data_IF_361913355728
#
_entry.id   IF_361913355728
#
_cell.length_a   1.000
_cell.length_b   1.000
_cell.length_c   1.000
_cell.angle_alpha   90.00
_cell.angle_beta   90.00
_cell.angle_gamma   90.00
#
_symmetry.space_group_name_H-M   'P 1'
#
loop_
_entity.id
_entity.type
_entity.pdbx_description
1 polymer ?
#
# COMPACT_ATOMS: atom_id res chain seq x y z
N UNK A 1 2.70 41.99 -2.68
CA UNK A 1 2.74 41.55 -1.27
C UNK A 1 2.48 39.44 -1.26
N UNK A 2 3.61 38.99 -1.13
CA UNK A 2 3.16 37.32 -1.13
C UNK A 2 2.60 36.68 -0.47
N UNK A 3 1.17 35.86 -0.38
CA UNK A 3 0.70 34.98 0.73
C UNK A 3 1.62 34.36 1.37
N UNK A 4 1.36 34.07 2.72
CA UNK A 4 1.90 33.25 3.40
C UNK A 4 2.28 31.61 2.57
N UNK A 5 1.34 31.13 2.13
CA UNK A 5 1.26 30.45 1.35
C UNK A 5 2.02 30.17 0.48
N UNK A 6 2.68 31.16 -0.62
CA UNK A 6 3.54 31.32 -1.49
C UNK A 6 4.66 31.24 -0.94
N UNK A 7 5.31 31.83 0.24
CA UNK A 7 6.26 32.01 0.95
C UNK A 7 6.64 30.47 1.62
N UNK A 8 5.58 29.97 1.67
CA UNK A 8 5.97 28.67 2.51
C UNK A 8 6.22 27.59 1.51
N UNK A 9 5.80 27.55 -0.08
CA UNK A 9 6.35 26.38 -0.74
C UNK A 9 7.63 27.13 -1.73
N UNK A 10 8.17 28.22 -1.54
CA UNK A 10 9.67 28.86 -1.92
C UNK A 10 10.36 28.32 -1.22
N UNK A 11 9.99 28.20 0.51
CA UNK A 11 11.34 27.81 1.56
C UNK A 11 11.04 26.55 0.92
N UNK A 12 9.78 25.82 0.73
CA UNK A 12 10.06 24.42 0.31
C UNK A 12 10.93 23.94 -0.84
N UNK A 13 10.41 24.77 -1.93
CA UNK A 13 11.30 24.17 -2.70
C UNK A 13 12.70 24.55 -2.84
N UNK A 14 13.54 25.63 -2.27
CA UNK A 14 14.36 25.92 -1.88
C UNK A 14 15.28 25.22 -1.09
N UNK A 15 14.36 24.35 -0.10
CA UNK A 15 14.95 23.22 1.01
C UNK A 15 14.78 21.59 0.63
N UNK A 16 13.83 21.61 -0.58
CA UNK A 16 13.89 20.45 -1.40
C UNK A 16 13.49 21.00 -2.56
N UNK A 17 14.52 21.49 -3.64
CA UNK A 17 14.21 21.28 -5.02
C UNK A 17 13.43 20.47 -5.89
N UNK A 18 13.50 19.12 -5.23
CA UNK A 18 12.91 17.65 -6.14
C UNK A 18 11.34 17.69 -5.46
N UNK A 19 10.76 18.07 -4.14
CA UNK A 19 9.46 18.21 -3.90
C UNK A 19 8.40 18.80 -4.66
N UNK A 20 8.97 20.21 -5.30
CA UNK A 20 8.15 20.59 -6.54
C UNK A 20 7.70 20.18 -7.99
N UNK A 21 8.83 18.94 -8.06
CA UNK A 21 9.23 18.39 -9.23
C UNK A 21 8.00 17.12 -9.54
N UNK A 22 6.93 17.79 -10.70
CA UNK A 22 6.26 16.60 -10.84
C UNK A 22 6.61 15.13 -11.29
N UNK A 23 6.07 14.36 -10.62
CA UNK A 23 5.90 13.13 -10.88
C UNK A 23 6.24 12.60 -12.73
N UNK A 24 7.29 12.22 -13.15
CA UNK A 24 7.32 11.47 -14.77
C UNK A 24 5.85 10.88 -14.85
N UNK A 25 5.58 10.96 -16.19
CA UNK A 25 4.90 9.75 -17.02
C UNK A 25 5.17 8.01 -16.43
N UNK A 26 6.26 7.84 -16.57
CA UNK A 26 6.71 6.71 -16.47
C UNK A 26 6.80 6.00 -15.18
N UNK A 27 7.21 7.19 -13.90
CA UNK A 27 7.10 7.04 -12.48
C UNK A 27 5.97 6.89 -12.54
N UNK A 28 5.00 7.95 -13.14
CA UNK A 28 3.48 7.54 -13.07
C UNK A 28 2.86 6.14 -12.84
N UNK A 29 3.34 5.72 -14.57
CA UNK A 29 2.76 4.71 -15.32
C UNK A 29 2.94 3.52 -14.17
N UNK A 30 4.44 3.47 -13.87
CA UNK A 30 4.89 2.07 -13.18
C UNK A 30 4.49 2.47 -10.90
N UNK A 31 4.06 3.44 -10.74
CA UNK A 31 3.15 3.53 -9.62
C UNK A 31 1.50 2.63 -10.06
N UNK A 32 1.11 3.06 -10.64
CA UNK A 32 -0.38 2.42 -11.67
C UNK A 32 -0.19 1.13 -11.77
N UNK A 33 0.85 0.45 -12.02
CA UNK A 33 1.10 -0.93 -12.09
C UNK A 33 1.35 -1.88 -10.53
N UNK A 34 2.19 -1.06 -9.52
CA UNK A 34 2.04 -1.27 -8.71
C UNK A 34 0.98 -1.80 -8.00
N UNK A 35 0.15 -0.65 -7.67
CA UNK A 35 -1.15 -0.83 -7.08
C UNK A 35 -2.15 -1.87 -7.69
N UNK A 36 -1.86 -2.07 -9.36
CA UNK A 36 -2.67 -3.20 -9.85
C UNK A 36 -2.26 -4.74 -9.60
N UNK A 37 -0.72 -4.50 -9.41
CA UNK A 37 -0.14 -5.89 -9.15
C UNK A 37 -0.30 -5.99 -7.45
N UNK A 38 -0.41 -5.23 -6.59
CA UNK A 38 -0.90 -5.69 -5.27
C UNK A 38 -2.38 -5.86 -4.59
N UNK A 39 -3.08 -4.88 -5.35
CA UNK A 39 -4.11 -5.36 -5.32
C UNK A 39 -4.83 -6.76 -6.01
N UNK A 40 -4.45 -7.81 -7.02
CA UNK A 40 -4.29 -8.80 -7.15
C UNK A 40 -3.72 -9.78 -6.31
N UNK A 41 -2.61 -9.77 -5.62
CA UNK A 41 -1.62 -10.12 -4.50
C UNK A 41 -2.92 -10.33 -3.58
N UNK A 42 -3.42 -9.04 -3.03
CA UNK A 42 -3.87 -9.33 -1.03
C UNK A 42 -5.42 -9.76 -1.85
N UNK A 43 -6.30 -9.48 -3.03
CA UNK A 43 -7.57 -10.17 -3.08
C UNK A 43 -7.41 -11.76 -3.38
N UNK A 44 -6.12 -12.47 -3.92
CA UNK A 44 -5.87 -13.69 -4.05
C UNK A 44 -5.75 -14.16 -2.36
N UNK A 45 -4.55 -13.73 -1.63
CA UNK A 45 -4.39 -14.32 -0.30
C UNK A 45 -5.36 -13.80 0.51
N UNK A 46 -6.52 -13.06 0.25
CA UNK A 46 -7.76 -12.88 1.00
C UNK A 46 -8.65 -13.76 0.90
N UNK A 47 -8.90 -14.64 -0.92
CA UNK A 47 -9.57 -15.53 -0.61
C UNK A 47 -9.29 -16.93 -0.39
N UNK A 48 -7.98 -16.82 -0.42
CA UNK A 48 -7.72 -18.42 -0.11
C UNK A 48 -7.66 -18.28 1.37
N UNK A 49 -7.42 -17.62 2.28
CA UNK A 49 -7.51 -17.63 3.67
C UNK A 49 -9.11 -17.51 4.43
N UNK A 50 -9.60 -17.23 3.31
CA UNK A 50 -11.79 -16.77 3.64
C UNK A 50 -12.13 -18.20 3.22
N UNK A 51 -11.38 -19.11 2.18
CA UNK A 51 -12.26 -20.33 2.11
C UNK A 51 -11.59 -21.63 3.23
N UNK A 52 -10.31 -20.87 3.66
CA UNK A 52 -9.96 -22.32 5.01
C UNK A 52 -10.97 -21.51 6.13
N UNK A 53 -10.91 -19.74 6.41
CA UNK A 53 -11.45 -19.67 7.62
C UNK A 53 -13.33 -20.25 7.07
N UNK A 54 -13.76 -20.41 6.21
CA UNK A 54 -15.28 -20.94 5.96
C UNK A 54 -15.30 -22.29 6.52
N UNK A 55 -14.08 -23.03 5.99
CA UNK A 55 -13.80 -24.45 6.38
C UNK A 55 -13.81 -25.23 7.83
N UNK A 56 -12.90 -23.90 8.33
CA UNK A 56 -12.39 -24.09 9.66
C UNK A 56 -13.95 -23.80 10.63
N UNK A 57 -14.84 -22.60 9.68
CA UNK A 57 -16.70 -22.67 10.36
C UNK A 57 -17.11 -24.03 10.80
N UNK A 58 -16.97 -24.32 9.39
CA UNK A 58 -18.02 -25.46 8.90
C UNK A 58 -17.52 -26.93 10.19
N UNK A 59 -16.18 -26.54 10.44
CA UNK A 59 -15.67 -28.04 11.22
C UNK A 59 -15.86 -27.58 12.95
N UNK A 60 -16.84 -26.45 13.16
CA UNK A 60 -16.65 -25.64 14.65
C UNK A 60 -15.13 -25.77 15.52
N UNK A 61 -13.84 -25.42 14.70
CA UNK A 61 -12.47 -25.38 15.20
C UNK A 61 -12.46 -24.05 15.19
N UNK A 62 -12.56 -23.98 16.61
CA UNK A 62 -12.70 -22.54 17.13
C UNK A 62 -11.06 -21.72 16.91
N UNK A 63 -9.97 -22.76 17.48
CA UNK A 63 -8.72 -22.39 17.31
C UNK A 63 -8.41 -21.78 16.05
N UNK A 64 -8.37 -23.21 14.95
CA UNK A 64 -7.79 -22.11 13.41
C UNK A 64 -8.69 -21.30 13.51
N UNK A 65 -10.09 -21.03 13.65
CA UNK A 65 -11.04 -19.96 13.17
C UNK A 65 -10.17 -18.26 13.80
N UNK A 66 -9.89 -18.62 14.98
CA UNK A 66 -9.21 -17.10 15.68
C UNK A 66 -7.63 -16.89 15.11
N UNK A 67 -6.97 -18.29 14.63
CA UNK A 67 -5.60 -18.30 14.13
C UNK A 67 -5.63 -17.74 12.47
N UNK A 68 -6.74 -18.21 11.90
CA UNK A 68 -7.12 -17.28 10.27
C UNK A 68 -7.64 -16.14 10.41
N UNK A 69 -8.01 -15.15 11.58
CA UNK A 69 -8.53 -13.94 11.21
C UNK A 69 -7.56 -13.37 11.50
N UNK A 70 -7.24 -14.00 12.47
CA UNK A 70 -5.32 -12.99 12.95
C UNK A 70 -4.58 -12.87 11.80
N UNK A 71 -4.22 -14.19 11.11
CA UNK A 71 -3.50 -13.87 9.69
C UNK A 71 -3.97 -13.39 8.69
N UNK A 72 -5.26 -13.43 8.54
CA UNK A 72 -6.06 -12.35 7.50
C UNK A 72 -5.79 -10.91 7.82
N UNK A 73 -5.34 -9.99 8.76
CA UNK A 73 -5.00 -9.21 8.95
C UNK A 73 -3.48 -8.85 9.09
N UNK A 74 -2.66 -9.69 9.32
CA UNK A 74 -1.36 -9.65 9.17
C UNK A 74 -0.88 -9.91 7.93
N UNK A 75 -1.31 -10.47 6.86
CA UNK A 75 -1.34 -10.46 5.20
C UNK A 75 -1.41 -9.45 4.95
N UNK A 76 -2.54 -9.02 4.91
CA UNK A 76 -3.31 -7.74 4.26
C UNK A 76 -2.41 -6.50 4.85
N UNK A 77 -1.84 -6.71 6.29
CA UNK A 77 -0.48 -5.01 6.49
C UNK A 77 0.41 -5.57 5.99
N UNK A 78 0.95 -6.75 6.08
CA UNK A 78 1.62 -7.23 5.54
C UNK A 78 2.15 -6.38 3.82
N UNK A 79 0.96 -7.41 2.92
CA UNK A 79 1.31 -6.71 1.56
C UNK A 79 1.49 -5.23 1.26
N UNK A 80 0.44 -4.65 2.24
CA UNK A 80 0.43 -3.07 1.91
C UNK A 80 1.31 -2.51 2.09
N UNK A 81 2.01 -2.47 3.37
CA UNK A 81 3.66 -2.22 3.52
C UNK A 81 4.83 -2.76 2.24
N UNK A 82 4.48 -3.74 1.79
CA UNK A 82 5.65 -3.75 0.65
C UNK A 82 4.90 -3.07 -0.48
N UNK A 83 3.70 -3.22 -0.56
CA UNK A 83 3.21 -1.86 -1.94
C UNK A 83 3.67 -0.65 -1.59
N UNK A 84 3.47 -0.24 -0.25
CA UNK A 84 4.11 1.11 -0.20
C UNK A 84 5.99 1.33 -0.42
N UNK A 85 6.86 0.30 0.57
CA UNK A 85 7.50 0.46 0.26
C UNK A 85 8.47 0.44 -1.71
N UNK A 86 7.73 -0.49 -2.39
CA UNK A 86 8.04 -0.56 -4.00
C UNK A 86 7.45 0.90 -4.48
N UNK A 87 6.05 1.50 -3.78
CA UNK A 87 6.36 3.15 -4.28
C UNK A 87 7.16 3.87 -3.97
N UNK A 88 7.22 3.87 -2.80
CA UNK A 88 8.65 5.12 -2.08
C UNK A 88 9.90 4.81 -3.01
N UNK A 89 10.17 3.32 -3.37
CA UNK A 89 11.40 3.37 -3.90
C UNK A 89 11.34 4.06 -5.37
N UNK A 90 10.13 3.80 -6.46
CA UNK A 90 10.12 4.27 -7.46
C UNK A 90 9.92 6.27 -7.72
N UNK A 91 9.19 6.32 -6.52
CA UNK A 91 9.25 7.81 -5.73
C UNK A 91 10.36 8.76 -5.69
N UNK A 92 11.67 7.88 -5.09
CA UNK A 92 12.82 8.16 -4.84
C UNK A 92 14.54 7.93 -5.75
N UNK A 93 13.84 6.98 -6.24
CA UNK A 93 14.67 6.93 -8.08
C UNK A 93 14.37 7.66 -9.31
#
# INVERSE_FOLDING_TARGET
MKSAYELAMERLAASDPDAAKPLSAEKKSRLAEIDTVYQGKIAEREIFLKQKLDAAMAEQNLDEIEQLRAQIGSERTRLEEEREDEKEAVRRG
#
